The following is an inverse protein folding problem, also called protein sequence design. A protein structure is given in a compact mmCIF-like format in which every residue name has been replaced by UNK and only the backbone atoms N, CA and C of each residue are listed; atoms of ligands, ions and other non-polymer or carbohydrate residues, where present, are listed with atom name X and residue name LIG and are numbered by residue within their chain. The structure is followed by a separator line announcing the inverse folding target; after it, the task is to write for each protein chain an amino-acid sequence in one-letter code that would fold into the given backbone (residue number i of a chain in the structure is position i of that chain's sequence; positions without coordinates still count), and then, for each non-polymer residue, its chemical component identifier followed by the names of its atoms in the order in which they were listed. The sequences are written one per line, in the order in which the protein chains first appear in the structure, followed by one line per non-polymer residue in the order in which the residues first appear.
data_IF_572239596538
#
_entry.id   IF_572239596538
#
_cell.length_a   1.000
_cell.length_b   1.000
_cell.length_c   1.000
_cell.angle_alpha   90.00
_cell.angle_beta   90.00
_cell.angle_gamma   90.00
#
_symmetry.space_group_name_H-M   'P 1'
#
loop_
_entity.id
_entity.type
_entity.pdbx_description
1 polymer ?
#
# COMPACT_ATOMS: atom_id res chain seq x y z
N UNK A 1 17.14 12.66 -17.32
CA UNK A 1 15.97 11.58 -16.59
C UNK A 1 15.17 10.85 -17.47
N UNK A 2 14.97 9.52 -17.31
CA UNK A 2 13.85 8.42 -17.87
C UNK A 2 12.06 9.40 -17.93
N UNK A 3 11.58 9.25 -18.88
CA UNK A 3 9.70 9.27 -18.72
C UNK A 3 9.64 8.20 -17.90
N UNK A 4 8.08 8.51 -17.92
CA UNK A 4 7.27 7.18 -17.21
C UNK A 4 7.16 5.94 -17.99
N UNK A 5 7.10 5.91 -19.28
CA UNK A 5 7.15 5.09 -20.47
C UNK A 5 8.22 4.60 -20.37
N UNK A 6 9.73 5.08 -20.32
CA UNK A 6 10.76 4.58 -20.20
C UNK A 6 11.18 3.61 -19.43
N UNK A 7 10.55 3.74 -17.77
CA UNK A 7 10.89 3.46 -17.01
C UNK A 7 9.91 1.99 -16.30
N UNK A 8 9.02 2.47 -16.68
CA UNK A 8 8.01 1.05 -16.92
C UNK A 8 8.81 -0.30 -17.49
N UNK A 9 9.21 -0.71 -18.69
CA UNK A 9 9.97 -1.82 -18.79
C UNK A 9 11.19 -2.41 -17.87
N UNK A 10 11.69 -1.26 -17.58
CA UNK A 10 12.38 -1.63 -16.00
C UNK A 10 12.17 -1.82 -14.89
N UNK A 11 11.11 -1.51 -14.61
CA UNK A 11 10.41 -1.96 -13.25
C UNK A 11 9.86 -3.32 -13.47
N UNK A 12 9.44 -3.49 -14.55
CA UNK A 12 8.72 -5.27 -14.55
C UNK A 12 9.79 -5.67 -14.83
N UNK A 13 11.00 -5.56 -15.66
CA UNK A 13 11.90 -6.37 -15.29
C UNK A 13 12.69 -6.47 -14.23
N UNK A 14 12.85 -5.18 -13.20
CA UNK A 14 13.34 -5.40 -11.99
C UNK A 14 12.50 -6.47 -11.10
N UNK A 15 10.98 -6.36 -10.86
CA UNK A 15 10.51 -7.69 -9.82
C UNK A 15 10.60 -8.59 -10.70
N UNK A 16 10.06 -8.74 -11.89
CA UNK A 16 10.46 -10.47 -12.49
C UNK A 16 12.07 -10.89 -11.69
N UNK A 17 13.26 -10.25 -11.73
CA UNK A 17 14.09 -11.09 -11.15
C UNK A 17 14.10 -10.80 -9.88
N UNK A 18 13.58 -9.97 -8.86
CA UNK A 18 13.24 -10.10 -7.59
C UNK A 18 13.01 -11.20 -7.30
N UNK A 19 11.68 -11.99 -7.61
CA UNK A 19 10.51 -12.61 -7.45
C UNK A 19 11.34 -13.86 -8.10
N UNK A 20 11.74 -14.03 -9.11
CA UNK A 20 12.79 -15.42 -9.43
C UNK A 20 13.59 -15.52 -8.28
N UNK A 21 14.41 -14.84 -7.77
CA UNK A 21 15.36 -14.79 -6.48
C UNK A 21 14.80 -15.18 -5.38
N UNK A 22 13.54 -14.82 -5.23
CA UNK A 22 12.73 -15.09 -4.16
C UNK A 22 12.72 -16.91 -4.52
N UNK A 23 11.99 -17.11 -5.28
CA UNK A 23 11.57 -18.51 -6.04
C UNK A 23 12.49 -19.28 -5.43
N UNK A 24 13.71 -18.59 -5.93
CA UNK A 24 14.67 -19.89 -5.50
C UNK A 24 15.24 -20.15 -4.29
N UNK A 25 14.97 -19.46 -3.07
CA UNK A 25 15.17 -19.85 -2.21
C UNK A 25 14.69 -20.34 -1.56
N UNK A 26 13.84 -21.41 -1.68
CA UNK A 26 12.88 -22.07 -1.38
C UNK A 26 12.45 -22.00 0.28
N UNK A 27 12.01 -20.30 0.28
CA UNK A 27 11.04 -19.98 1.13
C UNK A 27 9.71 -20.90 1.49
N UNK A 28 8.95 -21.14 2.68
CA UNK A 28 8.13 -21.71 2.79
C UNK A 28 6.95 -20.55 3.76
N UNK A 29 5.76 -20.76 4.03
CA UNK A 29 5.11 -19.59 4.50
C UNK A 29 5.38 -19.77 6.36
N UNK A 30 6.02 -20.86 7.18
CA UNK A 30 6.33 -20.73 8.38
C UNK A 30 7.44 -19.60 8.13
N UNK A 31 8.29 -19.89 7.49
CA UNK A 31 9.38 -19.47 7.37
C UNK A 31 9.41 -17.78 6.62
N UNK A 32 8.29 -17.36 6.37
CA UNK A 32 8.25 -15.98 5.96
C UNK A 32 7.20 -15.50 7.78
N UNK A 33 6.44 -15.86 8.43
CA UNK A 33 5.85 -15.66 9.49
C UNK A 33 7.06 -15.44 10.56
N UNK A 34 8.02 -16.56 10.57
CA UNK A 34 9.28 -15.98 11.21
C UNK A 34 10.10 -14.92 10.55
N UNK A 35 10.52 -14.81 9.84
CA UNK A 35 11.00 -13.32 9.12
C UNK A 35 10.37 -12.02 9.60
N UNK A 36 9.01 -12.15 9.16
CA UNK A 36 8.16 -11.00 10.00
C UNK A 36 8.28 -11.19 11.39
N UNK A 37 8.37 -12.08 12.16
CA UNK A 37 8.45 -12.11 13.51
C UNK A 37 9.58 -10.95 14.38
N UNK A 38 11.22 -11.56 13.38
CA UNK A 38 11.93 -11.51 13.44
C UNK A 38 12.85 -9.89 12.92
N UNK A 39 12.06 -9.38 12.43
CA UNK A 39 12.20 -8.17 11.24
C UNK A 39 12.26 -7.19 12.25
N UNK A 40 13.02 -5.84 11.68
CA UNK A 40 12.43 -4.28 12.40
C UNK A 40 11.76 -3.65 11.87
N UNK A 41 10.89 -4.03 11.20
CA UNK A 41 9.62 -3.41 10.38
C UNK A 41 9.02 -2.40 11.92
N UNK A 42 8.45 -1.83 11.71
CA UNK A 42 8.10 -0.71 12.38
C UNK A 42 6.69 0.23 11.07
N UNK A 43 5.63 0.19 12.08
CA UNK A 43 5.26 1.62 12.16
C UNK A 43 5.29 2.85 12.18
N UNK A 44 5.19 4.03 11.08
CA UNK A 44 5.39 5.53 11.61
C UNK A 44 4.13 5.25 13.27
N UNK A 45 4.38 6.13 14.31
CA UNK A 45 4.12 6.47 15.04
C UNK A 45 2.72 7.22 14.93
N UNK A 46 1.62 6.59 15.28
CA UNK A 46 0.44 7.09 15.54
C UNK A 46 -0.72 5.93 14.17
N UNK A 47 0.09 5.47 13.56
CA UNK A 47 -0.68 4.41 12.88
C UNK A 47 -1.52 3.31 13.14
N UNK A 48 -1.34 2.74 14.16
CA UNK A 48 -1.59 2.02 14.87
C UNK A 48 -3.62 3.07 15.42
N UNK A 49 -3.03 3.70 16.12
CA UNK A 49 -4.41 4.60 16.16
C UNK A 49 -5.45 5.14 15.40
N UNK A 50 -4.29 5.67 14.07
CA UNK A 50 -5.10 5.63 12.89
C UNK A 50 -6.31 4.89 12.18
N UNK A 51 -5.81 3.39 12.04
CA UNK A 51 -6.30 2.30 11.67
C UNK A 51 -7.56 1.97 12.21
N UNK A 52 -7.10 2.05 13.77
CA UNK A 52 -7.87 1.32 14.34
C UNK A 52 -9.36 2.41 14.67
N UNK A 53 -8.98 3.82 14.49
CA UNK A 53 -10.11 4.08 14.59
C UNK A 53 -10.87 4.35 12.94
N UNK A 54 -10.05 4.32 11.93
CA UNK A 54 -10.96 3.98 10.98
C UNK A 54 -11.49 3.08 10.63
N UNK A 55 -10.89 1.83 11.57
CA UNK A 55 -11.97 0.33 11.64
C UNK A 55 -13.22 0.63 11.99
N UNK A 56 -12.82 1.60 13.60
CA UNK A 56 -14.68 1.49 14.55
C UNK A 56 -15.22 2.25 13.96
N UNK A 57 -14.78 3.53 13.18
CA UNK A 57 -15.77 4.47 12.41
C UNK A 57 -16.25 3.47 10.79
N UNK A 58 -15.86 2.41 10.62
CA UNK A 58 -16.33 2.00 9.72
C UNK A 58 -15.84 2.21 8.24
N UNK A 59 -15.18 3.11 7.93
CA UNK A 59 -13.94 3.51 7.08
C UNK A 59 -13.25 2.56 6.38
N UNK A 60 -13.58 2.51 5.19
CA UNK A 60 -12.86 1.51 4.36
C UNK A 60 -11.16 1.94 4.71
N UNK A 61 -10.41 0.82 4.48
CA UNK A 61 -9.17 1.13 4.51
C UNK A 61 -8.34 0.37 2.88
N UNK A 62 -8.07 0.28 1.80
CA UNK A 62 -7.10 -0.05 0.80
C UNK A 62 -5.78 0.43 1.30
N UNK A 63 -4.56 -0.70 1.25
CA UNK A 63 -3.37 -0.68 1.22
C UNK A 63 -3.48 -1.21 -0.41
N UNK A 64 -2.30 -0.25 -1.08
CA UNK A 64 -2.34 -0.42 -2.04
C UNK A 64 -0.67 0.13 -2.34
N UNK A 65 -0.29 -1.73 -2.41
CA UNK A 65 1.55 -1.73 -2.28
C UNK A 65 1.80 -2.21 -3.19
N UNK A 66 3.23 -2.04 -3.31
CA UNK A 66 4.06 -2.75 -4.66
C UNK A 66 5.07 -3.64 -4.10
N UNK A 67 4.18 -3.39 -3.02
CA UNK A 67 5.75 -4.83 -2.11
C UNK A 67 4.84 -5.93 -2.11
N UNK A 68 5.05 -7.09 -1.32
CA UNK A 68 4.81 -8.39 -0.90
C UNK A 68 3.17 -8.24 0.19
N UNK A 69 2.02 -8.86 -0.46
CA UNK A 69 0.74 -8.91 0.62
C UNK A 69 1.57 -9.45 1.38
N UNK A 70 1.54 -10.67 1.31
CA UNK A 70 1.43 -11.70 2.47
C UNK A 70 2.48 -11.10 3.82
N UNK A 71 3.95 -10.31 3.31
CA UNK A 71 4.49 -9.82 4.42
C UNK A 71 3.53 -8.50 5.13
N UNK A 72 3.12 -7.38 4.43
CA UNK A 72 2.14 -6.65 5.30
C UNK A 72 1.34 -7.25 5.66
N UNK A 73 0.26 -8.39 5.38
CA UNK A 73 -0.85 -8.42 6.10
C UNK A 73 0.03 -9.36 7.47
N UNK A 74 0.83 -10.40 7.31
CA UNK A 74 1.57 -10.85 8.35
C UNK A 74 1.83 -9.65 9.84
N UNK A 75 2.10 -8.66 8.89
CA UNK A 75 2.82 -7.43 9.92
C UNK A 75 2.02 -7.08 10.26
N UNK A 76 0.82 -6.25 9.64
CA UNK A 76 -0.20 -5.71 10.25
C UNK A 76 -1.38 -6.77 11.23
N UNK A 77 -1.43 -7.80 10.81
CA UNK A 77 -2.10 -8.61 11.95
C UNK A 77 -1.79 -8.62 13.01
N UNK A 78 0.06 -8.64 13.20
CA UNK A 78 0.42 -8.77 14.43
C UNK A 78 0.29 -7.58 15.25
N UNK A 79 0.45 -5.92 14.68
CA UNK A 79 0.62 -4.95 15.13
C UNK A 79 -0.72 -4.49 15.24
N UNK A 80 -1.78 -4.90 14.50
CA UNK A 80 -3.57 -4.60 14.52
C UNK A 80 -4.40 -5.45 14.10
N UNK A 81 -4.72 -6.33 15.01
CA UNK A 81 -5.08 -7.28 15.37
C UNK A 81 -6.90 -7.36 14.36
N UNK A 82 -7.52 -6.37 14.27
CA UNK A 82 -8.70 -5.90 13.90
C UNK A 82 -8.90 -5.61 12.18
N UNK A 83 -7.65 -5.67 11.88
CA UNK A 83 -7.28 -5.25 10.61
C UNK A 83 -7.51 -6.62 9.60
N UNK A 84 -7.98 -6.49 8.88
CA UNK A 84 -8.10 -7.97 7.97
C UNK A 84 -8.50 -7.87 6.03
N UNK A 85 -7.34 -8.32 6.17
CA UNK A 85 -7.72 -8.44 4.44
C UNK A 85 -8.35 -8.96 3.61
N UNK A 86 -9.48 -8.71 2.36
CA UNK A 86 -10.57 -9.05 1.94
C UNK A 86 -11.33 -9.23 2.45
N UNK A 87 -11.77 -8.43 3.41
CA UNK A 87 -12.81 -7.63 3.66
C UNK A 87 -13.48 -6.44 3.52
N UNK A 88 -14.60 -5.58 4.00
CA UNK A 88 -15.63 -4.96 3.24
C UNK A 88 -15.24 -3.71 4.29
N UNK A 89 -14.53 -3.66 5.30
CA UNK A 89 -13.51 -2.45 5.71
C UNK A 89 -11.75 -2.71 5.65
N UNK A 90 -11.54 -3.58 5.28
CA UNK A 90 -9.63 -3.74 4.70
C UNK A 90 -9.85 -4.10 3.83
N UNK A 91 -8.67 -3.83 2.54
CA UNK A 91 -8.42 -4.11 1.68
C UNK A 91 -6.89 -4.24 1.51
N UNK A 92 -6.00 -5.06 1.16
CA UNK A 92 -4.91 -5.21 0.43
C UNK A 92 -4.97 -5.25 -0.66
N UNK A 93 -4.16 -4.77 -2.17
CA UNK A 93 -3.82 -4.97 -3.21
C UNK A 93 -1.93 -4.84 -3.06
N UNK A 94 -1.41 -6.07 -3.46
CA UNK A 94 0.12 -6.25 -3.69
C UNK A 94 0.39 -7.07 -4.40
N UNK A 95 1.71 -7.59 -4.76
CA UNK A 95 2.10 -8.71 -4.86
C UNK A 95 1.80 -9.70 -3.71
N UNK A 96 0.73 -11.01 -4.20
CA UNK A 96 0.55 -11.87 -3.30
C UNK A 96 1.61 -13.16 -3.85
N UNK A 97 1.93 -13.93 -2.75
CA UNK A 97 2.40 -15.20 -2.87
C UNK A 97 2.05 -16.85 -2.86
N UNK A 98 1.58 -17.23 -3.46
CA UNK A 98 0.90 -18.05 -4.20
C UNK A 98 2.11 -19.81 -2.88
N UNK A 99 1.29 -20.48 -2.22
CA UNK A 99 2.04 -21.30 -1.68
C UNK A 99 1.20 -23.01 -2.25
N UNK A 100 1.91 -23.78 -2.10
CA UNK A 100 1.88 -25.23 -2.76
C UNK A 100 0.72 -26.10 -1.24
N UNK A 101 0.33 -26.75 -1.42
CA UNK A 101 -0.52 -27.80 -0.74
C UNK A 101 0.98 -27.76 0.46
N UNK A 102 2.03 -27.79 0.76
CA UNK A 102 2.74 -27.96 1.77
C UNK A 102 3.73 -27.34 2.58
N UNK A 103 2.77 -26.03 1.79
CA UNK A 103 3.49 -24.32 1.75
C UNK A 103 4.22 -23.74 1.32
N UNK A 104 5.14 -24.52 0.25
CA UNK A 104 6.15 -23.89 -0.20
C UNK A 104 5.52 -22.93 -1.31
N UNK A 105 6.40 -21.79 -1.11
CA UNK A 105 6.63 -20.59 -1.99
C UNK A 105 6.92 -21.20 -3.67
N UNK A 106 5.55 -21.02 -4.19
CA UNK A 106 5.55 -21.68 -5.86
C UNK A 106 5.23 -20.92 -6.73
N UNK A 107 4.82 -19.69 -6.47
CA UNK A 107 4.76 -18.10 -7.53
C UNK A 107 4.57 -17.26 -7.27
N UNK A 108 4.06 -16.26 -7.85
CA UNK A 108 3.73 -14.62 -7.39
C UNK A 108 2.26 -14.62 -8.21
N UNK A 109 1.13 -13.33 -7.92
CA UNK A 109 -0.07 -13.07 -8.12
C UNK A 109 0.70 -12.58 -9.80
N UNK A 110 -0.43 -13.18 -10.66
CA UNK A 110 -0.43 -12.72 -12.16
C UNK A 110 -0.57 -11.68 -12.46
N UNK A 111 -0.96 -10.41 -11.79
CA UNK A 111 -0.72 -8.82 -12.14
C UNK A 111 0.02 -8.49 -10.69
N UNK A 112 1.19 -7.90 -12.06
CA UNK A 112 2.49 -7.36 -11.27
C UNK A 112 1.92 -5.88 -10.25
N UNK A 113 2.42 -5.34 -9.21
CA UNK A 113 1.63 -4.45 -9.02
C UNK A 113 3.28 -4.04 -8.59
N UNK A 114 3.49 -2.68 -9.47
CA UNK A 114 4.62 -1.81 -9.25
C UNK A 114 4.19 -0.23 -8.77
N UNK A 115 5.13 0.56 -8.57
CA UNK A 115 5.23 1.88 -8.43
C UNK A 115 4.70 2.79 -9.59
N UNK A 116 4.23 2.13 -10.56
CA UNK A 116 3.95 3.14 -11.81
C UNK A 116 2.47 2.44 -12.51
N UNK A 117 2.19 1.40 -12.13
CA UNK A 117 0.77 0.86 -12.58
C UNK A 117 -0.69 0.61 -11.48
N UNK A 118 -0.34 1.09 -9.99
CA UNK A 118 -1.33 1.26 -9.35
C UNK A 118 -3.04 1.99 -10.08
N UNK A 119 -3.50 1.37 -9.80
CA UNK A 119 -5.32 1.78 -10.48
C UNK A 119 -6.56 0.91 -9.91
N UNK A 120 -7.60 1.77 -9.86
CA UNK A 120 -8.68 0.94 -9.38
C UNK A 120 -8.95 -0.44 -10.00
N UNK A 121 -8.78 -1.03 -10.74
CA UNK A 121 -8.82 -2.50 -11.38
C UNK A 121 -8.40 -2.96 -10.18
N UNK A 122 -7.66 -3.44 -9.82
CA UNK A 122 -7.47 -4.42 -8.85
C UNK A 122 -8.26 -4.48 -7.77
N UNK A 123 -9.59 -3.95 -7.52
CA UNK A 123 -10.47 -4.00 -6.46
C UNK A 123 -11.95 -4.42 -7.17
N UNK A 124 -12.29 -4.42 -8.11
CA UNK A 124 -13.42 -4.46 -8.50
C UNK A 124 -14.27 -6.02 -9.08
N UNK A 125 -13.40 -6.76 -8.39
CA UNK A 125 -13.98 -8.18 -8.04
C UNK A 125 -13.92 -8.53 -6.73
N UNK A 126 -13.81 -7.38 -5.54
CA UNK A 126 -13.42 -7.85 -4.02
C UNK A 126 -14.52 -7.42 -3.42
N UNK A 127 -14.82 -7.91 -2.25
CA UNK A 127 -16.00 -7.26 -1.27
C UNK A 127 -15.40 -5.58 -0.54
N UNK A 128 -14.24 -4.97 -0.76
CA UNK A 128 -14.24 -3.72 -0.25
C UNK A 128 -14.78 -3.37 -1.51
N UNK A 129 -14.58 -2.85 -2.71
CA UNK A 129 -15.22 -2.42 -4.19
C UNK A 129 -16.54 -1.60 -3.91
N UNK A 130 -17.55 -2.66 -3.50
CA UNK A 130 -18.96 -2.37 -3.34
C UNK A 130 -18.67 -1.48 -1.77
N UNK A 131 -18.13 -1.62 -0.60
CA UNK A 131 -18.10 -0.88 0.66
C UNK A 131 -17.68 0.66 -0.25
N UNK A 132 -17.14 1.33 -1.41
CA UNK A 132 -16.95 2.17 -1.14
C UNK A 132 -17.00 3.03 -2.28
N UNK A 133 -18.14 2.25 -2.97
CA UNK A 133 -19.03 2.72 -4.14
C UNK A 133 -19.79 4.33 -3.54
N UNK A 134 -20.86 4.45 -2.56
CA UNK A 134 -21.09 5.52 -1.74
C UNK A 134 -20.00 6.42 -1.08
N UNK A 135 -18.94 6.12 -1.58
CA UNK A 135 -17.96 7.21 -0.73
C UNK A 135 -17.44 7.69 -1.10
N UNK A 136 -17.61 9.11 -1.47
CA UNK A 136 -16.97 10.22 -2.54
C UNK A 136 -15.75 10.84 -1.96
N UNK A 137 -15.57 10.65 -0.66
CA UNK A 137 -14.70 11.24 -0.38
C UNK A 137 -13.45 10.34 0.60
N UNK A 138 -12.24 10.90 -0.24
CA UNK A 138 -10.52 9.86 -0.07
C UNK A 138 -10.04 10.61 0.26
N UNK A 139 -9.00 10.31 1.54
CA UNK A 139 -7.98 10.66 2.13
C UNK A 139 -6.68 9.36 1.28
N UNK A 140 -5.75 9.90 0.34
CA UNK A 140 -5.13 9.47 -0.35
C UNK A 140 -3.70 9.84 0.59
N UNK A 141 -2.76 8.57 1.29
CA UNK A 141 -1.31 8.60 1.53
C UNK A 141 -0.51 7.62 0.53
N UNK A 142 0.36 8.36 0.45
CA UNK A 142 1.75 8.03 -0.10
C UNK A 142 3.07 8.54 -0.23
N UNK A 143 4.14 7.95 -0.34
CA UNK A 143 5.52 8.43 -0.14
C UNK A 143 5.85 8.12 -1.46
N UNK A 144 5.39 8.06 -2.72
CA UNK A 144 6.33 7.99 -4.32
C UNK A 144 5.36 9.06 -5.10
N UNK A 145 5.17 9.40 -6.04
CA UNK A 145 5.09 10.33 -7.17
C UNK A 145 3.91 9.35 -7.64
N UNK A 146 4.42 8.27 -7.87
CA UNK A 146 2.93 7.41 -8.54
C UNK A 146 2.07 6.73 -7.18
N UNK A 147 2.16 6.94 -6.29
CA UNK A 147 1.19 6.80 -5.78
C UNK A 147 -0.28 7.90 -5.68
N UNK A 148 -0.34 8.79 -6.24
CA UNK A 148 -0.81 9.48 -6.35
C UNK A 148 -2.11 8.69 -7.82
N UNK A 149 -1.48 7.79 -7.89
CA UNK A 149 -2.44 7.07 -9.23
C UNK A 149 -3.23 6.25 -8.84
N UNK A 150 -3.49 5.77 -7.23
CA UNK A 150 -4.26 4.85 -6.47
C UNK A 150 -5.73 5.16 -6.79
N UNK A 151 -5.95 6.67 -6.48
CA UNK A 151 -7.73 7.32 -7.09
C UNK A 151 -7.51 7.57 -8.96
N UNK A 152 -6.87 7.01 -9.34
CA UNK A 152 -6.89 7.09 -10.78
C UNK A 152 -8.02 5.85 -11.22
N UNK A 153 -9.32 6.65 -12.26
CA UNK A 153 -9.92 5.72 -12.70
C UNK A 153 -11.55 5.57 -11.70
N UNK A 154 -11.12 6.01 -10.39
CA UNK A 154 -12.65 5.60 -9.83
C UNK A 154 -13.46 7.15 -10.00
N UNK A 155 -14.38 6.68 -10.47
CA UNK A 155 -15.06 7.85 -11.12
C UNK A 155 -16.58 8.70 -9.88
N UNK A 156 -16.68 7.83 -8.92
CA UNK A 156 -17.09 8.16 -7.36
C UNK A 156 -17.37 9.28 -6.62
N UNK A 157 -15.81 9.73 -6.92
CA UNK A 157 -14.92 10.64 -6.13
C UNK A 157 -15.13 11.59 -6.31
N UNK A 158 -15.09 12.80 -5.00
CA UNK A 158 -16.02 14.28 -5.46
C UNK A 158 -15.01 15.04 -4.64
N UNK A 159 -14.17 14.54 -3.74
CA UNK A 159 -13.29 14.69 -2.61
C UNK A 159 -12.02 13.81 -2.72
N UNK A 160 -10.84 14.36 -2.95
CA UNK A 160 -9.64 13.68 -2.61
C UNK A 160 -8.62 14.81 -1.94
N UNK A 161 -8.43 14.48 -0.92
CA UNK A 161 -7.39 14.57 0.29
C UNK A 161 -5.89 14.13 0.16
N UNK A 162 -4.68 14.69 -0.77
CA UNK A 162 -3.20 13.92 -0.79
C UNK A 162 -2.44 14.25 -0.05
N UNK A 163 -1.58 13.71 0.50
CA UNK A 163 -1.01 13.49 1.66
C UNK A 163 0.00 12.66 0.90
N UNK A 164 1.38 13.70 0.92
CA UNK A 164 2.80 12.57 0.61
C UNK A 164 3.95 13.15 1.80
N UNK A 165 4.42 11.82 2.03
CA UNK A 165 5.59 11.70 2.84
C UNK A 165 6.99 11.44 2.20
N UNK A 166 7.41 12.41 2.39
CA UNK A 166 9.10 12.76 1.35
C UNK A 166 9.53 12.57 2.45
N UNK A 167 9.81 11.30 2.69
CA UNK A 167 11.53 10.49 2.84
C UNK A 167 12.40 11.19 2.18
N UNK A 168 13.55 11.66 2.97
CA UNK A 168 15.27 12.41 2.64
C UNK A 168 14.74 13.31 1.83
N UNK A 169 14.04 14.43 2.23
CA UNK A 169 13.71 15.50 1.73
C UNK A 169 14.97 16.10 0.75
N UNK A 170 15.37 16.96 -0.31
CA UNK A 170 15.78 17.50 -1.21
C UNK A 170 14.58 18.88 -1.34
N UNK A 171 15.38 20.18 -1.83
CA UNK A 171 14.70 20.97 -2.42
C UNK A 171 13.89 20.56 -4.25
N UNK A 172 14.89 19.67 -4.73
CA UNK A 172 14.71 19.23 -6.12
C UNK A 172 13.27 18.50 -5.79
N UNK A 173 13.32 17.04 -4.91
CA UNK A 173 12.15 16.67 -4.62
C UNK A 173 10.85 17.06 -4.39
N UNK A 174 11.17 18.01 -3.35
CA UNK A 174 9.77 18.97 -2.70
C UNK A 174 9.12 19.55 -3.92
N UNK A 175 10.11 20.29 -4.17
CA UNK A 175 9.27 21.00 -6.09
C UNK A 175 8.47 19.50 -6.36
N UNK A 176 8.82 18.46 -6.78
CA UNK A 176 8.14 17.90 -7.86
C UNK A 176 6.47 17.25 -7.17
N UNK A 177 7.09 17.10 -5.25
CA UNK A 177 5.77 16.70 -4.54
C UNK A 177 4.58 17.76 -4.45
N UNK A 178 5.21 19.05 -4.54
CA UNK A 178 4.34 20.68 -4.39
C UNK A 178 3.54 20.70 -5.28
N UNK A 179 3.47 19.70 -6.59
CA UNK A 179 2.77 19.74 -8.13
C UNK A 179 1.65 18.45 -7.91
N UNK A 180 2.26 18.08 -7.07
CA UNK A 180 1.32 16.26 -6.83
C UNK A 180 0.25 15.59 -5.29
N UNK A 181 0.82 16.61 -4.30
CA UNK A 181 0.21 16.34 -3.14
C UNK A 181 -0.22 18.01 -2.61
N UNK A 182 -1.22 17.79 -2.07
CA UNK A 182 -1.62 19.25 -1.37
C UNK A 182 -1.15 19.16 0.10
N UNK A 183 -0.93 18.14 1.12
CA UNK A 183 -0.08 18.17 1.93
C UNK A 183 1.17 17.20 1.53
N UNK A 184 2.41 17.76 2.07
CA UNK A 184 3.40 17.41 1.94
C UNK A 184 4.20 17.04 3.84
N UNK A 185 4.64 15.91 3.98
CA UNK A 185 4.92 15.61 5.48
C UNK A 185 6.60 15.26 4.97
N UNK A 186 7.80 16.06 5.51
CA UNK A 186 8.91 16.32 5.21
C UNK A 186 9.74 15.35 6.18
N UNK A 187 10.52 14.55 6.34
CA UNK A 187 10.98 14.19 6.81
C UNK A 187 10.57 13.55 8.47
N UNK A 188 9.42 13.44 8.68
CA UNK A 188 8.56 13.17 9.81
C UNK A 188 8.08 11.77 9.60
N UNK A 189 8.31 11.00 10.38
CA UNK A 189 7.72 9.45 11.02
C UNK A 189 6.68 9.11 11.50
N UNK A 190 5.82 9.87 11.63
CA UNK A 190 4.18 10.23 12.34
C UNK A 190 3.23 10.51 11.52
N UNK A 191 2.37 9.70 12.32
CA UNK A 191 0.94 10.08 11.57
C UNK A 191 0.32 10.91 11.98
N UNK A 192 0.98 12.10 13.10
CA UNK A 192 0.20 13.16 13.76
C UNK A 192 -0.51 13.99 12.33
N UNK A 193 -0.25 14.02 11.56
CA UNK A 193 -1.01 14.73 10.37
C UNK A 193 -2.33 14.76 9.95
N UNK A 194 -2.35 13.21 9.62
CA UNK A 194 -3.55 12.20 9.58
C UNK A 194 -4.63 12.22 10.51
N UNK A 195 -4.08 11.95 11.81
CA UNK A 195 -4.66 11.90 12.67
C UNK A 195 -5.40 13.15 13.44
N UNK A 196 -4.71 14.42 13.14
CA UNK A 196 -5.40 15.52 13.14
C UNK A 196 -6.78 15.71 12.39
N UNK A 197 -6.24 15.28 11.03
CA UNK A 197 -7.51 15.67 9.68
C UNK A 197 -8.48 14.42 10.21
N UNK A 198 -8.27 13.27 10.85
CA UNK A 198 -9.36 12.57 10.82
C UNK A 198 -10.03 12.77 12.27
N UNK A 199 -9.58 13.73 13.34
CA UNK A 199 -10.22 13.66 14.21
C UNK A 199 -11.12 14.65 14.19
N UNK A 200 -11.02 16.00 12.64
CA UNK A 200 -12.02 16.41 12.54
C UNK A 200 -13.34 16.74 11.76
N UNK A 201 -13.24 15.03 10.83
CA UNK A 201 -13.69 15.10 10.05
C UNK A 201 -14.92 14.33 10.42
#
# INVERSE_FOLDING_TARGET
EMSIEEKIPHMVKWYHQVHSLILSSNLNQTMLQELVHHSKMELRKGVREFITELLRSQTPILIFSAGLGDIIEIFLRKEIPEFKHNHESSHIVSNSIEFDANGKLIAFSKNLVHPLNKNEHEIHDTPYYQSILNRPNVILLGDAVGDVGMTAGMKNLKHILKIGYLNHSTPSKLEVYKNVYDIIICDDQTFDVPNMILNVT
#
